data_IF_129375565984
#
_entry.id   IF_129375565984
#
_cell.length_a   1.000
_cell.length_b   1.000
_cell.length_c   1.000
_cell.angle_alpha   90.00
_cell.angle_beta   90.00
_cell.angle_gamma   90.00
#
_symmetry.space_group_name_H-M   'P 1'
#
loop_
_entity.id
_entity.type
_entity.pdbx_description
1 polymer ?
#
# COMPACT_ATOMS: atom_id res chain seq x y z
N UNK A 1 17.09 -38.77 8.58
CA UNK A 1 17.52 -38.39 7.63
C UNK A 1 16.24 -36.90 8.14
N UNK A 2 16.33 -35.50 7.65
CA UNK A 2 15.68 -34.59 8.34
C UNK A 2 14.50 -33.69 8.34
N UNK A 3 13.52 -32.97 9.02
CA UNK A 3 13.42 -31.75 9.40
C UNK A 3 12.68 -31.45 10.77
N UNK A 4 13.77 -31.19 11.33
CA UNK A 4 14.19 -30.49 12.75
C UNK A 4 12.92 -28.84 12.29
N UNK A 5 12.08 -29.04 12.46
CA UNK A 5 11.70 -27.52 12.85
C UNK A 5 11.41 -27.30 14.27
N UNK A 6 12.58 -26.86 14.74
CA UNK A 6 12.75 -26.53 16.12
C UNK A 6 11.22 -25.62 16.45
N UNK A 7 10.75 -25.59 17.33
CA UNK A 7 9.47 -24.55 17.72
C UNK A 7 10.28 -23.17 18.27
N UNK A 8 10.84 -22.92 17.28
CA UNK A 8 11.09 -21.20 17.40
C UNK A 8 10.13 -20.22 17.53
N UNK A 9 10.35 -18.94 18.09
CA UNK A 9 9.23 -17.80 18.51
C UNK A 9 8.89 -17.14 17.10
N UNK A 10 8.70 -17.99 15.86
CA UNK A 10 8.18 -17.69 14.71
C UNK A 10 6.56 -17.86 14.71
N UNK A 11 6.29 -19.25 15.08
CA UNK A 11 4.73 -19.20 15.14
C UNK A 11 3.79 -18.09 15.55
N UNK A 12 4.43 -17.76 17.09
CA UNK A 12 3.50 -17.06 17.67
C UNK A 12 2.99 -15.69 17.37
N UNK A 13 3.99 -15.39 16.22
CA UNK A 13 4.05 -14.09 15.77
C UNK A 13 2.98 -13.94 14.25
N UNK A 14 2.88 -15.10 13.23
CA UNK A 14 2.30 -15.30 12.36
C UNK A 14 0.78 -15.00 13.09
N UNK A 15 0.30 -15.77 14.43
CA UNK A 15 -0.97 -15.77 14.89
C UNK A 15 -1.24 -14.40 15.01
N UNK A 16 -0.46 -13.28 15.97
CA UNK A 16 -0.89 -12.05 16.53
C UNK A 16 -0.99 -11.29 15.14
N UNK A 17 -0.23 -11.79 14.10
CA UNK A 17 -0.47 -10.41 12.68
C UNK A 17 -1.93 -10.26 12.01
N UNK A 18 -2.45 -11.87 12.46
CA UNK A 18 -4.03 -12.08 11.82
C UNK A 18 -4.55 -11.44 12.99
N UNK A 19 -4.61 -11.59 14.18
CA UNK A 19 -5.98 -10.87 14.81
C UNK A 19 -6.09 -9.26 14.93
N UNK A 20 -4.97 -8.49 14.50
CA UNK A 20 -4.72 -6.93 14.44
C UNK A 20 -5.72 -6.82 12.83
N UNK A 21 -6.07 -7.78 12.16
CA UNK A 21 -6.34 -6.92 11.06
C UNK A 21 -7.77 -7.34 11.46
N UNK A 22 -8.51 -8.49 12.20
CA UNK A 22 -9.67 -9.17 12.41
C UNK A 22 -10.55 -7.52 13.51
N UNK A 23 -9.79 -6.93 14.17
CA UNK A 23 -9.95 -5.86 15.09
C UNK A 23 -10.53 -4.58 14.78
N UNK A 24 -10.49 -4.10 13.23
CA UNK A 24 -11.14 -3.04 13.00
C UNK A 24 -10.36 -1.74 13.29
N UNK A 25 -8.74 -1.71 13.55
CA UNK A 25 -8.13 -0.71 13.91
C UNK A 25 -7.27 0.30 12.89
N UNK A 26 -8.40 1.18 12.29
CA UNK A 26 -7.53 1.84 11.29
C UNK A 26 -6.90 2.48 12.10
N UNK A 27 -5.42 2.23 12.28
CA UNK A 27 -4.42 2.80 12.80
C UNK A 27 -4.86 4.34 12.89
N UNK A 28 -5.67 5.19 13.83
CA UNK A 28 -5.43 6.25 13.99
C UNK A 28 -4.30 7.29 14.29
N UNK A 29 -3.97 7.74 12.45
CA UNK A 29 -2.98 8.13 13.02
C UNK A 29 -3.87 10.22 12.54
N UNK A 30 -4.12 10.34 13.78
CA UNK A 30 -4.55 11.24 14.52
C UNK A 30 -2.87 12.16 14.65
N UNK A 31 -2.54 12.80 13.37
CA UNK A 31 -1.94 14.87 13.55
C UNK A 31 -1.89 14.67 12.42
N UNK A 32 -1.80 14.23 10.76
CA UNK A 32 -1.25 14.79 9.51
C UNK A 32 -2.65 14.31 8.56
N UNK A 33 -3.00 15.65 8.15
CA UNK A 33 -3.94 14.54 6.70
C UNK A 33 -2.99 13.99 5.72
N UNK A 34 -3.25 12.56 5.89
CA UNK A 34 -2.61 11.66 5.13
C UNK A 34 -3.73 11.35 3.59
N UNK A 35 -3.02 11.55 2.46
CA UNK A 35 -3.59 11.39 1.29
C UNK A 35 -3.26 10.22 0.89
N UNK A 36 -3.93 9.84 -0.08
CA UNK A 36 -3.40 8.50 -0.80
C UNK A 36 -2.72 8.62 -2.10
N UNK A 37 -1.40 8.68 -2.19
CA UNK A 37 -1.00 8.80 -3.55
C UNK A 37 -1.07 7.79 -4.61
N UNK A 38 -1.50 8.08 -5.79
CA UNK A 38 -1.32 7.21 -7.01
C UNK A 38 -0.27 6.83 -7.67
N UNK A 39 0.39 5.81 -7.71
CA UNK A 39 1.99 6.08 -8.58
C UNK A 39 1.33 4.75 -9.87
N UNK A 40 2.41 4.79 -10.55
CA UNK A 40 2.04 4.05 -12.15
C UNK A 40 3.29 4.75 -13.10
N UNK A 41 3.38 3.61 -13.49
CA UNK A 41 4.27 4.00 -15.23
C UNK A 41 3.36 4.04 -16.14
N UNK A 42 3.92 5.40 -17.16
CA UNK A 42 2.98 5.43 -18.54
C UNK A 42 4.25 5.39 -19.67
N UNK A 43 3.44 5.56 -20.91
CA UNK A 43 4.59 5.55 -21.93
C UNK A 43 5.85 6.34 -22.55
N UNK A 44 5.64 7.65 -21.06
CA UNK A 44 6.89 7.91 -21.00
C UNK A 44 7.92 7.94 -20.17
N UNK A 45 7.36 7.29 -19.18
CA UNK A 45 7.98 6.62 -17.51
C UNK A 45 7.47 5.12 -17.29
N UNK A 46 8.76 4.58 -17.95
CA UNK A 46 8.33 2.96 -17.48
C UNK A 46 8.74 2.60 -16.22
N UNK A 47 9.21 3.30 -14.89
CA UNK A 47 9.34 3.48 -14.06
C UNK A 47 7.85 3.92 -13.20
N UNK A 48 7.91 3.21 -12.11
CA UNK A 48 6.39 3.83 -11.38
C UNK A 48 6.73 5.01 -10.62
N UNK A 49 6.09 5.96 -11.14
CA UNK A 49 6.06 7.94 -10.47
C UNK A 49 4.94 8.12 -10.43
N UNK A 50 5.10 8.93 -9.70
CA UNK A 50 3.79 9.48 -8.76
C UNK A 50 2.89 10.27 -9.75
N UNK A 51 1.49 9.88 -9.87
CA UNK A 51 1.07 9.87 -11.38
C UNK A 51 -0.41 11.09 -10.68
N UNK A 52 -0.42 10.97 -9.26
CA UNK A 52 -1.66 12.21 -8.70
C UNK A 52 -2.05 11.80 -8.09
N UNK A 53 -3.28 11.96 -6.47
CA UNK A 53 -3.60 11.75 -5.86
C UNK A 53 -4.88 10.72 -5.93
N UNK A 54 -4.90 9.32 -5.57
CA UNK A 54 -5.99 8.40 -5.96
C UNK A 54 -7.68 9.26 -5.83
N UNK A 55 -7.52 10.49 -4.84
CA UNK A 55 -8.84 11.29 -4.66
C UNK A 55 -8.86 12.03 -5.92
N UNK A 56 -8.02 12.28 -6.67
CA UNK A 56 -8.43 12.88 -7.76
C UNK A 56 -8.68 12.42 -9.11
N UNK A 57 -7.56 11.18 -9.51
CA UNK A 57 -7.44 10.36 -10.20
C UNK A 57 -7.71 8.88 -10.12
N UNK A 58 -8.85 8.50 -10.98
CA UNK A 58 -9.31 6.77 -11.08
C UNK A 58 -7.89 6.03 -11.44
N UNK A 59 -7.37 4.99 -11.00
CA UNK A 59 -6.49 4.10 -11.60
C UNK A 59 -6.96 3.28 -12.64
N UNK A 60 -8.42 2.79 -12.88
CA UNK A 60 -9.18 2.33 -13.60
C UNK A 60 -9.36 3.07 -14.94
N UNK A 61 -9.54 4.46 -15.09
CA UNK A 61 -9.84 4.96 -15.73
C UNK A 61 -8.67 5.16 -17.06
N UNK A 62 -7.29 5.14 -15.77
CA UNK A 62 -6.19 5.58 -16.43
C UNK A 62 -5.39 4.44 -17.09
N UNK A 63 -5.96 3.36 -16.80
CA UNK A 63 -5.63 1.75 -17.14
C UNK A 63 -6.19 1.66 -18.43
N UNK A 64 -7.46 1.83 -18.51
CA UNK A 64 -8.60 1.36 -19.78
C UNK A 64 -8.60 2.53 -20.69
N UNK A 65 -8.22 3.57 -20.51
CA UNK A 65 -7.23 4.66 -21.90
C UNK A 65 -5.63 4.57 -21.79
N UNK A 66 -5.35 3.15 -21.19
CA UNK A 66 -4.12 3.11 -21.98
C UNK A 66 -3.08 4.30 -21.72
N UNK A 67 -3.21 4.97 -20.49
CA UNK A 67 -2.69 6.01 -20.08
C UNK A 67 -1.23 5.89 -18.94
N UNK A 68 -1.84 4.95 -18.10
CA UNK A 68 -0.62 4.28 -17.52
C UNK A 68 -1.12 2.91 -17.04
N UNK A 69 -0.29 2.34 -16.12
CA UNK A 69 -0.49 0.83 -15.85
C UNK A 69 0.70 0.44 -14.47
N UNK A 70 0.29 -0.71 -14.01
CA UNK A 70 1.35 -1.45 -12.92
C UNK A 70 0.95 -0.06 -11.69
N UNK A 71 -0.12 0.42 -11.56
CA UNK A 71 -0.85 1.17 -9.98
C UNK A 71 -0.57 0.37 -8.90
N UNK A 72 0.12 1.37 -7.99
CA UNK A 72 0.33 1.45 -6.43
C UNK A 72 -0.04 2.86 -5.14
N UNK A 73 -0.84 2.30 -4.59
CA UNK A 73 -1.74 2.79 -3.83
C UNK A 73 -0.43 3.35 -2.51
N UNK A 74 0.38 4.32 -2.24
CA UNK A 74 0.82 4.84 -1.01
C UNK A 74 0.25 5.99 -0.25
N UNK A 75 0.16 5.86 1.08
CA UNK A 75 -0.40 6.43 2.02
C UNK A 75 0.65 7.54 2.52
N UNK A 76 0.66 8.99 2.09
CA UNK A 76 1.80 9.89 2.40
C UNK A 76 1.12 10.81 3.32
N UNK A 77 1.85 11.13 4.12
CA UNK A 77 1.82 11.96 5.12
C UNK A 77 1.78 13.67 4.25
N UNK A 78 0.96 14.44 4.39
CA UNK A 78 1.08 15.61 3.79
C UNK A 78 1.43 16.53 4.87
N UNK A 79 2.69 17.08 4.60
CA UNK A 79 2.94 17.92 6.08
C UNK A 79 1.94 19.28 5.23
N UNK A 80 0.91 19.71 5.93
CA UNK A 80 0.05 20.84 5.93
C UNK A 80 1.18 21.81 6.37
N UNK A 81 1.42 23.02 5.29
CA UNK A 81 2.63 23.81 6.11
C UNK A 81 1.62 25.24 6.22
#
# INVERSE_FOLDING_TARGET
MPRGYEEGPVAEAAQARLDAIERGEPVDSARRPARTALYGSTDGEAEPHFLGWADELDADELFASGRAWGFSLRRVSVEDG
#
